data_IF_169921576770
#
_entry.id   IF_169921576770
#
_cell.length_a   1.000
_cell.length_b   1.000
_cell.length_c   1.000
_cell.angle_alpha   90.00
_cell.angle_beta   90.00
_cell.angle_gamma   90.00
#
_symmetry.space_group_name_H-M   'P 1'
#
loop_
_entity.id
_entity.type
_entity.pdbx_description
1 polymer ?
#
# COMPACT_ATOMS: atom_id res chain seq x y z
N UNK A 1 -10.61 -0.31 -15.21
CA UNK A 1 -10.40 -1.71 -15.26
C UNK A 1 -11.32 -2.57 -15.32
N UNK A 2 -11.32 -3.65 -16.58
CA UNK A 2 -12.66 -4.08 -16.16
C UNK A 2 -11.51 -5.57 -15.60
N UNK A 3 -12.62 -6.02 -14.40
CA UNK A 3 -12.08 -7.19 -13.84
C UNK A 3 -12.47 -8.24 -13.98
N UNK A 4 -12.06 -9.75 -14.63
CA UNK A 4 -13.00 -10.68 -15.11
C UNK A 4 -13.45 -11.52 -13.68
N UNK A 5 -14.47 -11.74 -13.96
CA UNK A 5 -15.12 -12.71 -12.86
C UNK A 5 -14.59 -14.29 -13.11
N UNK A 6 -13.70 -14.91 -12.34
CA UNK A 6 -13.08 -15.87 -13.17
C UNK A 6 -13.86 -17.38 -12.17
N UNK A 7 -14.81 -16.94 -10.99
CA UNK A 7 -15.13 -18.41 -10.02
C UNK A 7 -15.98 -18.97 -11.18
N UNK A 8 -16.20 -20.78 -10.99
CA UNK A 8 -16.40 -21.38 -11.86
C UNK A 8 -17.47 -21.95 -10.36
N UNK A 9 -17.77 -21.46 -9.21
CA UNK A 9 -18.53 -22.00 -8.09
C UNK A 9 -18.96 -20.38 -7.69
N UNK A 10 -19.62 -20.40 -7.04
CA UNK A 10 -20.28 -19.04 -5.96
C UNK A 10 -19.67 -19.71 -4.10
N UNK A 11 -18.62 -18.43 -4.15
CA UNK A 11 -18.70 -18.58 -2.28
C UNK A 11 -19.78 -19.30 -1.80
N UNK A 12 -18.90 -20.28 -1.15
CA UNK A 12 -20.20 -21.18 0.36
C UNK A 12 -19.33 -21.07 1.67
N UNK A 13 -20.09 -20.34 2.74
CA UNK A 13 -20.16 -20.20 4.18
C UNK A 13 -20.08 -21.26 4.54
N UNK A 14 -19.39 -21.56 5.48
CA UNK A 14 -19.33 -22.81 6.39
C UNK A 14 -18.87 -23.40 7.62
N UNK A 15 -18.76 -24.44 7.79
CA UNK A 15 -17.86 -24.87 8.95
C UNK A 15 -16.49 -24.28 8.81
N UNK A 16 -15.40 -23.94 9.65
CA UNK A 16 -14.22 -23.34 9.56
C UNK A 16 -14.43 -21.72 9.16
N UNK A 17 -15.28 -21.15 8.71
CA UNK A 17 -15.56 -19.77 7.70
C UNK A 17 -14.57 -19.50 7.09
N UNK A 18 -14.00 -17.88 6.79
CA UNK A 18 -12.74 -17.87 6.22
C UNK A 18 -11.91 -18.55 5.99
N UNK A 19 -10.99 -19.27 7.02
CA UNK A 19 -10.10 -20.37 7.02
C UNK A 19 -10.26 -21.18 6.52
N UNK A 20 -11.39 -22.12 6.77
CA UNK A 20 -11.83 -23.16 6.44
C UNK A 20 -12.39 -23.79 4.82
N UNK A 21 -12.51 -22.03 4.04
CA UNK A 21 -12.78 -22.89 3.05
C UNK A 21 -11.95 -23.37 1.72
N UNK A 22 -10.54 -23.20 1.94
CA UNK A 22 -9.89 -24.54 1.37
C UNK A 22 -10.24 -25.17 1.24
N UNK A 23 -10.35 -25.80 2.74
CA UNK A 23 -10.68 -27.46 3.48
C UNK A 23 -11.64 -27.49 2.94
N UNK A 24 -12.72 -26.77 2.53
CA UNK A 24 -13.94 -27.14 1.45
C UNK A 24 -14.33 -27.51 0.30
N UNK A 25 -13.38 -26.89 -0.91
CA UNK A 25 -12.78 -26.99 -1.43
C UNK A 25 -11.49 -27.94 -1.90
N UNK A 26 -11.62 -29.10 -0.76
CA UNK A 26 -10.23 -29.80 -1.08
C UNK A 26 -9.14 -29.14 -1.67
N UNK A 27 -9.06 -28.18 -0.70
CA UNK A 27 -7.64 -27.51 -0.83
C UNK A 27 -6.78 -27.99 0.32
N UNK A 28 -5.37 -28.47 0.27
CA UNK A 28 -4.28 -28.62 1.41
C UNK A 28 -3.69 -27.23 1.69
N UNK A 29 -3.30 -27.39 3.10
CA UNK A 29 -2.20 -26.13 3.39
C UNK A 29 -0.72 -25.87 2.39
N UNK A 30 -0.34 -27.40 1.89
CA UNK A 30 0.76 -27.09 1.49
C UNK A 30 0.21 -26.53 -0.13
N UNK A 31 -0.94 -26.83 -0.71
CA UNK A 31 -1.21 -26.24 -2.33
C UNK A 31 -1.87 -25.40 -1.76
N UNK A 32 -2.27 -24.34 -0.94
CA UNK A 32 -2.52 -22.96 -1.16
C UNK A 32 -1.23 -22.27 -0.86
N UNK A 33 -0.52 -22.79 -0.07
CA UNK A 33 1.19 -21.83 -0.41
C UNK A 33 1.93 -22.45 -1.50
N UNK A 34 1.60 -23.18 -2.77
CA UNK A 34 2.49 -23.02 -4.11
C UNK A 34 2.49 -24.23 -4.28
N UNK A 35 2.62 -25.67 -3.13
CA UNK A 35 3.27 -27.03 -3.49
C UNK A 35 3.05 -27.30 -4.76
N UNK A 36 3.96 -27.90 -5.59
CA UNK A 36 3.57 -29.04 -6.64
C UNK A 36 2.70 -28.10 -7.27
N UNK A 37 2.86 -26.60 -7.63
CA UNK A 37 2.34 -26.12 -8.52
C UNK A 37 0.92 -25.85 -7.99
N UNK A 38 0.57 -25.35 -6.70
CA UNK A 38 -1.10 -25.66 -6.47
C UNK A 38 -1.65 -26.88 -6.75
N UNK A 39 -0.82 -27.59 -6.25
CA UNK A 39 -1.44 -29.26 -6.40
C UNK A 39 -1.86 -29.88 -7.90
N UNK A 40 -0.79 -29.49 -8.63
CA UNK A 40 -0.96 -29.46 -9.99
C UNK A 40 -2.52 -29.42 -10.72
N UNK A 41 -3.49 -28.55 -10.28
CA UNK A 41 -4.34 -28.02 -10.77
C UNK A 41 -4.73 -27.44 -12.06
N UNK A 42 -5.41 -27.06 -12.81
CA UNK A 42 -5.23 -26.06 -13.90
C UNK A 42 -5.20 -24.30 -13.26
N UNK A 43 -4.75 -23.73 -14.47
CA UNK A 43 -4.74 -22.44 -13.81
C UNK A 43 -5.98 -21.18 -13.92
N UNK A 44 -7.07 -21.84 -14.26
CA UNK A 44 -8.98 -21.51 -14.06
C UNK A 44 -9.11 -21.78 -12.97
N UNK A 45 -8.72 -23.36 -12.31
CA UNK A 45 -9.13 -23.45 -11.15
C UNK A 45 -8.01 -22.86 -9.96
N UNK A 46 -7.05 -22.97 -10.27
CA UNK A 46 -6.28 -22.07 -9.19
C UNK A 46 -6.70 -20.25 -8.93
N UNK A 47 -6.95 -19.77 -10.59
CA UNK A 47 -7.56 -18.33 -10.22
C UNK A 47 -8.86 -17.86 -9.69
N UNK A 48 -9.79 -19.31 -10.15
CA UNK A 48 -11.07 -18.95 -9.69
C UNK A 48 -11.72 -19.29 -7.92
N UNK A 49 -10.86 -20.71 -7.23
CA UNK A 49 -10.15 -20.78 -6.22
C UNK A 49 -9.92 -19.49 -5.37
N UNK A 50 -8.39 -18.98 -5.39
CA UNK A 50 -8.12 -17.36 -4.81
C UNK A 50 -8.75 -16.51 -5.09
N UNK A 51 -8.75 -15.92 -6.34
CA UNK A 51 -10.43 -15.22 -6.83
C UNK A 51 -11.73 -15.30 -5.55
N UNK A 52 -12.46 -16.21 -5.53
CA UNK A 52 -13.70 -16.76 -5.28
C UNK A 52 -12.87 -16.38 -3.54
N UNK A 53 -12.19 -16.91 -2.54
CA UNK A 53 -11.59 -17.13 -1.65
C UNK A 53 -11.22 -15.69 -1.00
N UNK A 54 -9.94 -15.18 -1.79
CA UNK A 54 -9.51 -13.82 -1.22
C UNK A 54 -10.71 -12.30 -1.95
N UNK A 55 -11.27 -12.50 -2.84
CA UNK A 55 -12.02 -11.52 -2.93
C UNK A 55 -13.45 -11.49 -2.37
N UNK A 56 -14.04 -12.80 -3.21
CA UNK A 56 -15.71 -12.47 -2.80
C UNK A 56 -15.77 -13.03 -1.10
N UNK A 57 -15.16 -14.40 -1.21
CA UNK A 57 -15.23 -14.71 0.69
C UNK A 57 -15.04 -13.46 1.80
N UNK A 58 -13.72 -12.96 0.91
CA UNK A 58 -13.16 -11.46 2.59
C UNK A 58 -14.87 -10.88 2.65
N UNK A 59 -15.29 -9.89 1.75
CA UNK A 59 -16.36 -9.15 1.76
C UNK A 59 -17.67 -10.28 2.26
N UNK A 60 -18.04 -11.35 1.75
CA UNK A 60 -18.77 -12.02 2.63
C UNK A 60 -19.06 -12.56 4.00
N UNK A 61 -17.74 -12.99 4.07
CA UNK A 61 -17.84 -13.33 5.78
C UNK A 61 -17.84 -12.23 6.46
N UNK A 62 -16.64 -11.19 5.97
CA UNK A 62 -17.19 -9.91 6.89
C UNK A 62 -17.88 -9.06 6.81
N UNK A 63 -18.92 -8.79 6.24
CA UNK A 63 -20.26 -8.45 5.64
C UNK A 63 -21.10 -9.29 6.89
N UNK A 64 -21.29 -10.28 6.62
CA UNK A 64 -21.75 -11.38 7.54
C UNK A 64 -21.84 -11.68 8.84
N UNK A 65 -20.07 -11.10 9.33
CA UNK A 65 -20.24 -10.64 10.92
C UNK A 65 -21.36 -9.82 11.33
N UNK A 66 -22.07 -8.80 10.91
CA UNK A 66 -22.94 -7.60 10.43
C UNK A 66 -24.02 -8.21 10.80
N UNK A 67 -24.31 -10.09 10.30
CA UNK A 67 -25.67 -9.71 9.85
C UNK A 67 -26.07 -9.69 8.06
N UNK A 68 -24.94 -8.79 7.52
CA UNK A 68 -25.62 -8.60 6.18
C UNK A 68 -25.10 -9.73 5.25
N UNK A 69 -26.28 -10.26 4.75
CA UNK A 69 -26.53 -11.64 3.62
C UNK A 69 -25.88 -10.66 2.31
N UNK A 70 -24.79 -11.32 1.77
CA UNK A 70 -24.08 -10.77 0.68
C UNK A 70 -23.72 -12.40 -0.47
N UNK A 71 -23.82 -12.34 -1.60
CA UNK A 71 -23.48 -13.35 -2.88
C UNK A 71 -22.67 -12.85 -3.48
N UNK A 72 -22.53 -13.60 -4.29
CA UNK A 72 -21.18 -13.45 -5.61
C UNK A 72 -21.77 -12.31 -6.59
N UNK A 73 -23.09 -12.51 -6.74
CA UNK A 73 -24.12 -11.72 -7.99
C UNK A 73 -24.13 -10.26 -7.52
N UNK A 74 -23.71 -10.03 -5.87
CA UNK A 74 -24.07 -8.83 -5.10
C UNK A 74 -22.66 -7.80 -5.83
N UNK A 75 -21.67 -8.26 -5.85
CA UNK A 75 -20.06 -8.01 -6.22
C UNK A 75 -19.85 -8.68 -8.01
N UNK A 76 -21.15 -8.89 -8.70
CA UNK A 76 -20.40 -8.65 -10.12
C UNK A 76 -21.47 -7.58 -10.57
N UNK A 77 -21.19 -7.44 -12.22
CA UNK A 77 -22.12 -6.76 -13.27
C UNK A 77 -23.04 -7.60 -13.29
N UNK A 78 -24.15 -6.81 -13.99
CA UNK A 78 -25.43 -7.87 -14.45
C UNK A 78 -25.56 -9.06 -15.47
N UNK A 79 -24.16 -9.21 -16.08
CA UNK A 79 -23.83 -10.14 -17.08
C UNK A 79 -23.23 -11.08 -15.52
N UNK A 80 -22.36 -11.06 -14.77
CA UNK A 80 -21.85 -12.18 -14.30
C UNK A 80 -20.42 -12.08 -14.27
N UNK A 81 -20.24 -11.36 -15.70
CA UNK A 81 -19.09 -11.48 -16.63
C UNK A 81 -17.87 -10.68 -15.75
N UNK A 82 -18.02 -9.88 -14.91
CA UNK A 82 -16.78 -8.89 -14.40
C UNK A 82 -17.03 -8.61 -13.27
N UNK A 83 -16.44 -8.41 -12.23
CA UNK A 83 -16.16 -8.22 -10.78
C UNK A 83 -16.47 -6.40 -10.55
N UNK A 84 -17.76 -5.91 -9.90
CA UNK A 84 -18.13 -5.19 -9.94
C UNK A 84 -18.58 -4.87 -8.32
N UNK A 85 -17.90 -3.75 -7.88
CA UNK A 85 -18.34 -3.03 -6.13
C UNK A 85 -19.81 -2.13 -6.25
N UNK A 86 -20.37 -2.44 -7.00
CA UNK A 86 -21.10 -0.60 -7.46
C UNK A 86 -22.26 -0.72 -6.60
N UNK A 87 -22.18 -1.92 -6.05
CA UNK A 87 -23.23 -2.74 -4.30
C UNK A 87 -22.44 -1.96 -2.63
N UNK A 88 -21.04 -1.89 -3.30
CA UNK A 88 -20.24 -2.61 -1.79
C UNK A 88 -20.49 -0.58 -1.28
N UNK A 89 -20.65 0.31 -1.38
CA UNK A 89 -20.96 1.48 -1.01
C UNK A 89 -22.02 1.37 0.14
N UNK A 90 -23.16 0.94 -0.55
CA UNK A 90 -24.40 0.69 -0.02
C UNK A 90 -24.40 -0.46 1.46
N UNK A 91 -23.73 -1.58 1.11
CA UNK A 91 -23.40 -2.39 2.23
C UNK A 91 -22.36 -2.06 2.81
N UNK A 92 -21.51 -1.45 3.18
CA UNK A 92 -20.57 -0.61 3.90
C UNK A 92 -21.27 0.30 4.93
N UNK A 93 -22.24 1.38 4.64
CA UNK A 93 -23.04 1.74 4.99
C UNK A 93 -24.09 0.92 6.05
N UNK A 94 -24.78 0.09 5.25
CA UNK A 94 -25.11 -0.76 6.04
C UNK A 94 -24.82 -1.52 7.53
N UNK A 95 -23.34 -1.71 7.12
CA UNK A 95 -22.44 -2.04 8.38
C UNK A 95 -22.28 -1.36 9.15
N UNK A 96 -21.81 -0.08 8.59
CA UNK A 96 -21.64 1.22 9.74
C UNK A 96 -22.76 1.34 10.57
N UNK A 97 -24.08 1.12 10.10
CA UNK A 97 -25.21 1.26 11.11
C UNK A 97 -25.21 0.10 11.98
N UNK A 98 -25.35 -1.29 11.58
CA UNK A 98 -25.27 -2.41 12.53
C UNK A 98 -23.81 -1.95 13.68
N UNK A 99 -23.11 -1.75 13.22
CA UNK A 99 -21.83 -1.08 14.78
C UNK A 99 -22.25 -0.31 15.06
N UNK A 100 -23.17 1.02 14.65
CA UNK A 100 -23.28 2.01 15.76
C UNK A 100 -24.47 1.59 16.86
N UNK A 101 -25.25 0.53 16.21
CA UNK A 101 -26.26 -0.15 17.18
C UNK A 101 -25.61 -0.69 18.16
N UNK A 102 -24.57 -1.66 18.30
CA UNK A 102 -24.03 -2.14 19.21
C UNK A 102 -23.34 -1.59 20.10
N UNK A 103 -24.15 -0.76 21.09
CA UNK A 103 -23.65 -0.13 22.55
C UNK A 103 -22.38 0.29 22.54
N UNK A 104 -21.57 0.25 23.79
CA UNK A 104 -20.59 1.00 23.76
C UNK A 104 -19.37 0.14 23.16
N UNK A 105 -17.87 0.60 23.14
CA UNK A 105 -16.61 0.29 22.39
C UNK A 105 -16.24 -1.13 23.48
N UNK A 106 -16.95 -0.67 24.48
CA UNK A 106 -15.71 -2.22 25.11
C UNK A 106 -17.06 -3.37 25.81
N UNK A 107 -18.51 -3.62 24.65
CA UNK A 107 -19.27 -4.46 24.22
C UNK A 107 -18.34 -5.36 24.01
N UNK A 108 -18.47 -6.49 24.27
CA UNK A 108 -18.06 -8.24 23.71
C UNK A 108 -18.29 -8.53 22.34
N UNK A 109 -19.22 -7.97 21.91
CA UNK A 109 -19.56 -8.24 20.65
C UNK A 109 -18.87 -7.14 19.86
N UNK A 110 -18.91 -6.29 20.00
CA UNK A 110 -18.00 -4.79 19.42
C UNK A 110 -16.67 -5.38 19.16
N UNK A 111 -16.07 -6.18 20.10
CA UNK A 111 -14.45 -6.62 20.30
C UNK A 111 -14.82 -7.99 19.42
N UNK A 112 -15.24 -8.63 19.61
CA UNK A 112 -15.81 -9.85 19.03
C UNK A 112 -15.48 -9.65 17.09
N UNK A 113 -16.16 -8.76 16.96
CA UNK A 113 -17.02 -8.35 15.38
C UNK A 113 -15.56 -7.64 15.06
N UNK A 114 -14.80 -6.85 15.63
CA UNK A 114 -13.56 -6.55 15.43
C UNK A 114 -12.55 -7.42 14.85
N UNK A 115 -12.02 -8.21 16.32
CA UNK A 115 -11.34 -9.93 16.42
C UNK A 115 -11.62 -10.35 14.85
N UNK A 116 -12.67 -10.57 15.06
CA UNK A 116 -13.32 -11.47 13.21
C UNK A 116 -12.89 -10.91 12.07
N UNK A 117 -13.12 -9.94 11.85
CA UNK A 117 -12.81 -8.82 10.87
C UNK A 117 -11.58 -8.76 10.47
N UNK A 118 -10.73 -8.37 11.55
CA UNK A 118 -9.12 -8.23 11.45
C UNK A 118 -8.34 -9.58 11.12
N UNK A 119 -8.57 -10.68 11.70
CA UNK A 119 -8.38 -11.95 11.27
C UNK A 119 -8.20 -12.26 10.04
N UNK A 120 -9.65 -11.90 9.02
CA UNK A 120 -10.08 -12.44 7.92
C UNK A 120 -8.64 -11.45 6.69
N UNK A 121 -8.91 -9.63 7.52
CA UNK A 121 -8.16 -8.90 6.59
C UNK A 121 -6.82 -9.31 6.49
N UNK A 122 -6.07 -9.75 7.65
CA UNK A 122 -4.87 -10.03 8.17
C UNK A 122 -4.34 -11.27 7.23
N UNK A 123 -4.98 -12.43 6.87
CA UNK A 123 -5.44 -13.48 6.14
C UNK A 123 -5.19 -12.62 4.91
N UNK A 124 -6.24 -12.37 4.38
CA UNK A 124 -5.57 -12.01 2.86
C UNK A 124 -4.41 -11.10 2.96
N UNK A 125 -4.11 -10.01 3.82
CA UNK A 125 -2.74 -9.23 3.47
C UNK A 125 -1.37 -10.45 3.26
N UNK A 126 -1.76 -11.26 4.23
CA UNK A 126 -0.06 -12.46 4.04
C UNK A 126 -0.18 -13.29 3.07
N UNK A 127 -1.54 -13.10 1.93
CA UNK A 127 -1.43 -13.43 0.73
C UNK A 127 -1.10 -12.50 -0.61
N UNK A 128 -1.39 -11.26 0.18
CA UNK A 128 -1.05 -10.58 -0.83
C UNK A 128 0.72 -9.88 -0.69
N UNK A 129 1.02 -10.02 0.32
CA UNK A 129 2.86 -9.59 0.92
C UNK A 129 3.31 -10.92 0.50
N UNK A 130 2.85 -12.28 0.10
CA UNK A 130 3.41 -12.79 -0.59
C UNK A 130 4.06 -12.78 -2.47
N UNK A 131 2.58 -12.27 -2.78
CA UNK A 131 2.96 -12.38 -4.18
C UNK A 131 2.95 -10.74 -4.88
N UNK A 132 2.47 -10.11 -4.09
CA UNK A 132 2.74 -8.55 -4.50
C UNK A 132 3.88 -7.80 -4.23
N UNK A 133 3.62 -6.87 -4.84
CA UNK A 133 4.91 -5.53 -4.44
C UNK A 133 4.99 -5.40 -2.63
N UNK A 134 6.19 -5.69 -2.06
CA UNK A 134 6.10 -5.18 -0.80
C UNK A 134 6.05 -3.61 -0.60
N UNK A 135 5.49 -3.14 0.17
CA UNK A 135 6.08 -2.10 1.34
C UNK A 135 6.79 -1.50 2.14
N UNK A 136 7.39 -0.40 2.49
CA UNK A 136 8.13 -0.15 3.48
C UNK A 136 7.85 -1.05 5.03
N UNK A 137 8.45 -1.71 5.58
CA UNK A 137 7.79 -2.56 6.82
C UNK A 137 7.25 -3.20 6.64
N UNK A 138 6.67 -3.79 5.42
CA UNK A 138 6.48 -5.42 5.32
C UNK A 138 7.21 -6.39 5.77
N UNK A 139 6.81 -6.95 6.10
CA UNK A 139 7.80 -8.29 6.83
C UNK A 139 8.28 -8.66 5.69
N UNK A 140 9.24 -9.07 5.44
CA UNK A 140 10.23 -9.93 4.24
C UNK A 140 9.53 -11.24 4.57
N UNK A 141 8.19 -11.58 4.17
CA UNK A 141 7.75 -13.10 4.32
C UNK A 141 8.69 -13.86 2.72
N UNK A 142 9.39 -15.25 3.49
CA UNK A 142 10.33 -15.55 2.83
C UNK A 142 9.46 -15.76 1.63
N UNK A 143 10.22 -15.61 0.52
CA UNK A 143 9.18 -15.97 -0.87
C UNK A 143 9.09 -16.88 -0.78
N UNK A 144 7.67 -17.15 -0.77
CA UNK A 144 6.95 -18.64 -1.03
C UNK A 144 7.95 -18.87 -2.27
N UNK A 145 8.35 -20.29 -2.01
CA UNK A 145 9.62 -20.41 -3.15
C UNK A 145 9.49 -20.64 -4.71
N UNK A 146 9.62 -19.76 -5.48
CA UNK A 146 9.37 -20.46 -6.89
C UNK A 146 8.31 -20.40 -7.44
N UNK A 147 7.61 -19.92 -6.64
CA UNK A 147 5.54 -20.56 -7.38
C UNK A 147 5.18 -19.22 -8.29
N UNK A 148 4.65 -19.26 -9.47
CA UNK A 148 4.06 -18.29 -9.54
C UNK A 148 2.55 -17.96 -9.26
N UNK A 149 2.51 -16.45 -9.66
CA UNK A 149 1.42 -16.05 -8.58
C UNK A 149 0.20 -17.09 -9.12
N UNK A 150 -1.04 -17.40 -7.93
CA UNK A 150 -1.78 -18.28 -8.58
C UNK A 150 -2.99 -17.08 -9.24
N UNK A 151 -3.13 -15.57 -9.34
CA UNK A 151 -3.83 -14.90 -10.05
C UNK A 151 -3.23 -13.56 -10.72
N UNK A 152 -3.98 -13.40 -11.50
CA UNK A 152 -3.32 -12.06 -12.68
C UNK A 152 -3.16 -11.19 -11.73
N UNK A 153 -2.63 -10.26 -12.22
CA UNK A 153 -2.30 -9.02 -11.94
C UNK A 153 -3.46 -7.75 -11.72
N UNK A 154 -4.40 -8.07 -12.24
CA UNK A 154 -5.53 -7.52 -12.08
C UNK A 154 -6.30 -7.90 -11.11
N UNK A 155 -6.38 -9.36 -10.73
CA UNK A 155 -7.26 -9.91 -10.19
C UNK A 155 -6.85 -9.63 -8.47
N UNK A 156 -5.32 -9.35 -8.43
CA UNK A 156 -4.70 -8.89 -7.15
C UNK A 156 -4.73 -7.07 -6.84
N UNK A 157 -4.67 -6.83 -7.77
CA UNK A 157 -5.76 -5.11 -7.80
C UNK A 157 -6.92 -5.01 -7.19
N UNK A 158 -7.42 -5.96 -7.57
CA UNK A 158 -9.13 -5.72 -7.21
C UNK A 158 -9.00 -6.64 -5.48
N UNK A 159 -7.94 -7.63 -5.30
CA UNK A 159 -8.37 -7.96 -4.09
C UNK A 159 -7.10 -6.69 -3.02
N UNK A 160 -6.67 -6.17 -3.24
CA UNK A 160 -6.05 -4.88 -2.76
C UNK A 160 -6.76 -4.32 -2.73
N UNK A 161 -7.59 -3.48 -3.69
CA UNK A 161 -8.84 -2.78 -3.54
C UNK A 161 -10.11 -2.98 -2.37
N UNK A 162 -10.46 -4.21 -2.59
CA UNK A 162 -11.50 -4.71 -1.24
C UNK A 162 -10.68 -4.78 -0.27
N UNK A 163 -9.58 -5.32 -0.20
CA UNK A 163 -8.88 -5.28 1.68
C UNK A 163 -8.78 -4.09 2.22
N UNK A 164 -8.07 -3.03 1.11
CA UNK A 164 -7.81 -1.77 1.52
C UNK A 164 -9.65 -1.26 2.36
N UNK A 165 -10.46 -1.15 1.17
CA UNK A 165 -11.72 -0.50 1.33
C UNK A 165 -12.13 -0.74 2.70
N UNK A 166 -12.20 -2.67 2.84
CA UNK A 166 -12.92 -3.43 3.94
C UNK A 166 -11.89 -2.83 5.33
N UNK A 167 -11.04 -2.50 4.87
CA UNK A 167 -9.77 -2.14 6.62
C UNK A 167 -9.90 -0.92 6.81
N UNK A 168 -10.33 -0.05 5.93
CA UNK A 168 -10.84 1.57 6.00
C UNK A 168 -11.71 1.72 6.67
N UNK A 169 -13.00 0.86 6.32
CA UNK A 169 -14.07 0.76 7.28
C UNK A 169 -14.21 -0.13 8.59
N UNK A 170 -13.25 -1.14 8.38
CA UNK A 170 -12.98 -1.31 9.73
C UNK A 170 -12.59 -0.35 11.13
N UNK A 171 -11.35 -0.12 10.52
CA UNK A 171 -10.62 1.21 11.52
C UNK A 171 -11.44 2.32 11.90
N UNK A 172 -12.82 2.84 10.88
CA UNK A 172 -13.75 3.87 10.96
C UNK A 172 -14.53 3.40 12.24
N UNK A 173 -14.91 2.31 12.05
CA UNK A 173 -16.17 1.98 12.53
C UNK A 173 -16.14 1.52 13.98
N UNK A 174 -14.78 0.46 14.45
CA UNK A 174 -14.26 0.17 15.14
C UNK A 174 -13.23 1.00 16.57
N UNK A 175 -13.11 2.40 15.88
CA UNK A 175 -11.94 2.91 16.12
C UNK A 175 -10.70 2.38 16.91
N UNK A 176 -9.95 1.48 15.85
CA UNK A 176 -8.69 0.85 15.74
C UNK A 176 -7.60 2.01 15.58
N UNK A 177 -6.84 1.89 16.29
CA UNK A 177 -5.70 2.81 15.93
C UNK A 177 -4.99 2.48 14.77
N UNK A 178 -4.90 3.08 13.82
CA UNK A 178 -4.34 2.60 12.44
C UNK A 178 -2.89 2.24 12.19
N UNK A 179 -2.74 0.44 12.48
CA UNK A 179 -0.95 -0.20 12.14
C UNK A 179 -0.83 0.39 11.03
N UNK A 180 0.29 0.64 10.82
CA UNK A 180 1.00 1.17 9.05
C UNK A 180 0.57 0.00 8.53
N UNK A 181 -0.29 -0.87 8.42
CA UNK A 181 -0.55 -2.25 7.32
C UNK A 181 -1.11 -1.53 6.20
N UNK A 182 -0.17 -1.38 4.84
CA UNK A 182 -0.35 -0.91 4.01
C UNK A 182 -0.62 -2.05 2.79
N UNK A 183 -1.95 -2.54 2.09
CA UNK A 183 -2.27 -3.30 1.26
C UNK A 183 -1.38 -3.98 -0.15
N UNK A 184 -0.09 -3.72 0.25
CA UNK A 184 1.05 -3.98 -1.20
C UNK A 184 0.73 -2.98 -2.35
N UNK A 185 1.70 -2.95 -3.28
CA UNK A 185 1.65 -2.07 -4.25
C UNK A 185 1.50 -3.37 -5.82
N UNK A 186 0.45 -2.48 -6.68
CA UNK A 186 0.44 -3.37 -8.00
C UNK A 186 1.68 -2.54 -8.78
N UNK A 187 1.65 -4.23 -8.99
CA UNK A 187 3.02 -3.97 -10.72
C UNK A 187 2.10 -3.55 -11.48
N UNK A 188 1.39 -3.82 -11.77
CA UNK A 188 0.61 -3.43 -12.81
C UNK A 188 0.49 -1.58 -13.01
N UNK A 189 0.18 -1.15 -11.89
CA UNK A 189 -0.64 0.16 -11.89
C UNK A 189 1.08 0.88 -11.98
N UNK A 190 2.36 -0.01 -11.41
CA UNK A 190 3.84 0.89 -11.69
C UNK A 190 3.91 1.18 -12.88
N UNK A 191 3.77 -0.09 -13.57
CA UNK A 191 3.83 -0.48 -15.06
C UNK A 191 3.21 0.61 -15.87
N UNK A 192 2.23 0.86 -15.35
CA UNK A 192 1.10 2.30 -16.14
C UNK A 192 1.91 3.43 -15.71
N UNK A 193 2.44 3.82 -15.02
CA UNK A 193 2.96 4.84 -14.78
C UNK A 193 4.21 5.18 -15.46
N UNK A 194 5.18 3.97 -15.37
CA UNK A 194 6.07 4.48 -16.16
C UNK A 194 6.32 3.97 -17.59
N UNK A 195 5.38 3.82 -18.03
CA UNK A 195 4.67 3.24 -19.50
C UNK A 195 4.11 5.01 -20.03
N UNK A 196 3.44 5.86 -19.04
CA UNK A 196 3.26 6.76 -19.34
C UNK A 196 4.14 8.03 -18.79
N UNK A 197 5.61 7.53 -18.49
CA UNK A 197 6.46 8.45 -18.79
C UNK A 197 6.63 9.60 -17.32
N UNK A 198 6.47 8.80 -16.52
CA UNK A 198 6.69 9.32 -14.70
C UNK A 198 7.71 8.82 -14.38
N UNK A 199 8.42 9.75 -13.91
CA UNK A 199 9.71 9.67 -13.00
C UNK A 199 9.40 8.56 -12.31
N UNK A 200 10.98 7.23 -12.37
CA UNK A 200 10.99 6.75 -11.73
C UNK A 200 10.63 6.41 -10.62
N UNK A 201 11.50 7.64 -10.07
CA UNK A 201 12.06 7.95 -8.55
C UNK A 201 10.22 8.07 -7.85
N UNK A 202 9.27 9.57 -8.75
CA UNK A 202 8.33 9.32 -8.08
C UNK A 202 6.74 8.12 -8.29
N UNK A 203 7.74 7.30 -9.16
CA UNK A 203 6.67 5.69 -8.93
C UNK A 203 6.87 5.00 -7.99
N UNK A 204 8.20 4.79 -7.32
CA UNK A 204 8.64 4.29 -6.32
C UNK A 204 8.17 5.15 -5.09
N UNK A 205 8.14 6.41 -4.89
CA UNK A 205 7.65 6.85 -3.85
C UNK A 205 6.29 6.75 -3.82
N UNK A 206 5.22 6.96 -5.03
CA UNK A 206 3.90 6.72 -4.74
C UNK A 206 4.04 5.30 -4.18
N UNK A 207 4.42 3.98 -4.99
CA UNK A 207 3.97 2.95 -4.72
C UNK A 207 4.16 2.33 -3.41
N UNK A 208 4.80 3.45 -2.38
CA UNK A 208 5.68 3.32 -0.76
C UNK A 208 4.70 4.50 0.10
N UNK A 209 4.29 5.54 -0.71
CA UNK A 209 3.68 6.45 0.34
C UNK A 209 2.38 6.57 0.02
N UNK A 210 1.66 5.99 -0.61
CA UNK A 210 0.35 6.00 -1.09
C UNK A 210 -0.43 4.98 -1.56
N UNK A 211 -2.11 4.82 -0.90
CA UNK A 211 -2.89 3.44 -1.21
C UNK A 211 -3.11 3.28 -2.51
N UNK A 212 -3.59 2.07 -2.79
CA UNK A 212 -3.94 1.58 -4.21
C UNK A 212 -4.62 2.75 -5.01
N UNK A 213 -5.89 3.01 -4.14
CA UNK A 213 -6.60 4.20 -4.16
C UNK A 213 -5.88 5.38 -5.49
N UNK A 214 -4.92 6.10 -4.23
CA UNK A 214 -4.06 6.96 -5.18
C UNK A 214 -3.17 6.36 -6.13
N UNK A 215 -2.91 4.82 -6.19
CA UNK A 215 -1.94 4.84 -7.32
C UNK A 215 -2.91 4.82 -8.41
N UNK A 216 -4.19 3.97 -8.41
CA UNK A 216 -4.96 3.69 -9.52
C UNK A 216 -5.32 5.21 -10.06
N UNK A 217 -5.38 6.29 -9.29
CA UNK A 217 -6.24 7.15 -9.66
C UNK A 217 -4.71 8.31 -10.17
N UNK A 218 -3.86 8.07 -10.22
CA UNK A 218 -2.51 8.30 -11.09
C UNK A 218 -1.76 7.78 -12.27
N UNK A 219 -2.64 6.54 -11.96
CA UNK A 219 -1.97 5.62 -13.62
C UNK A 219 -3.32 6.35 -14.29
N UNK A 220 -4.39 6.67 -13.96
CA UNK A 220 -5.01 7.68 -14.83
C UNK A 220 -4.56 8.87 -15.61
N UNK A 221 -3.85 9.46 -14.63
CA UNK A 221 -3.77 10.62 -14.81
C UNK A 221 -2.30 11.04 -16.13
N UNK A 222 -2.80 12.06 -16.84
CA UNK A 222 -1.59 12.44 -17.74
C UNK A 222 -0.66 12.86 -17.34
N UNK A 223 0.82 13.13 -17.28
CA UNK A 223 2.18 13.62 -16.61
C UNK A 223 1.74 15.28 -16.99
N UNK A 224 1.60 16.03 -15.76
CA UNK A 224 1.52 17.50 -15.84
C UNK A 224 3.20 17.84 -17.26
N UNK A 225 3.95 17.51 -16.73
CA UNK A 225 5.73 17.64 -17.41
C UNK A 225 5.56 17.34 -18.67
N UNK A 226 5.01 16.95 -19.56
CA UNK A 226 5.10 16.49 -21.02
C UNK A 226 6.12 16.66 -21.33
N UNK A 227 6.50 17.65 -21.55
CA UNK A 227 7.80 18.19 -22.06
C UNK A 227 9.06 17.94 -21.50
N UNK A 228 9.31 17.34 -20.28
CA UNK A 228 10.53 17.12 -19.70
C UNK A 228 10.58 15.18 -19.92
N UNK A 229 11.88 14.86 -20.64
CA UNK A 229 12.24 13.44 -20.30
C UNK A 229 12.62 13.05 -19.20
N UNK A 230 11.95 11.63 -18.93
CA UNK A 230 12.69 10.98 -16.95
C UNK A 230 13.31 9.74 -17.61
N UNK A 231 14.03 9.63 -19.03
CA UNK A 231 14.11 8.08 -19.20
C UNK A 231 15.33 7.86 -19.08
N UNK A 232 16.33 9.03 -18.37
CA UNK A 232 17.49 8.81 -17.60
C UNK A 232 17.21 8.94 -16.11
N UNK A 233 16.09 8.92 -15.45
CA UNK A 233 16.17 8.52 -14.33
C UNK A 233 16.44 7.19 -13.92
N UNK A 234 16.45 6.93 -12.49
CA UNK A 234 16.45 5.78 -12.03
C UNK A 234 15.50 5.70 -10.92
N UNK A 235 15.82 4.46 -10.02
CA UNK A 235 14.69 4.25 -9.02
C UNK A 235 14.91 5.41 -7.69
N UNK A 236 16.20 5.86 -7.53
CA UNK A 236 16.77 6.96 -6.37
C UNK A 236 17.16 8.21 -6.42
N UNK A 237 16.96 8.42 -8.00
CA UNK A 237 17.27 9.67 -8.81
C UNK A 237 16.88 10.42 -9.70
N UNK A 238 16.53 11.61 -9.96
CA UNK A 238 15.68 12.45 -10.85
C UNK A 238 16.77 13.00 -11.52
N UNK A 239 17.14 12.70 -12.71
CA UNK A 239 18.22 13.88 -13.45
C UNK A 239 17.42 14.71 -14.49
N UNK A 240 16.05 14.55 -14.89
CA UNK A 240 15.57 15.46 -15.91
C UNK A 240 15.44 16.95 -14.91
N UNK A 241 14.99 16.36 -13.42
CA UNK A 241 14.84 18.43 -13.12
C UNK A 241 16.02 18.68 -12.50
N UNK A 242 17.43 17.66 -11.93
CA UNK A 242 18.62 18.36 -12.06
C UNK A 242 19.24 19.45 -13.19
N UNK A 243 18.70 18.67 -14.67
CA UNK A 243 19.40 19.53 -15.12
C UNK A 243 18.88 20.63 -16.00
N UNK A 244 17.94 20.70 -15.41
CA UNK A 244 16.92 22.09 -15.82
C UNK A 244 16.31 23.28 -15.03
N UNK A 245 16.84 23.02 -13.50
CA UNK A 245 16.81 23.60 -12.44
C UNK A 245 17.84 24.96 -12.27
N UNK A 246 17.25 25.60 -12.71
CA UNK A 246 18.12 27.15 -12.51
C UNK A 246 17.84 27.89 -10.82
N UNK A 247 18.86 27.60 -10.07
CA UNK A 247 18.29 28.25 -9.27
C UNK A 247 18.17 29.90 -9.65
N UNK A 248 16.93 30.58 -8.80
CA UNK A 248 16.62 31.76 -9.24
C UNK A 248 17.04 32.75 -8.03
N UNK A 249 17.66 33.96 -8.00
CA UNK A 249 17.70 35.08 -6.78
C UNK A 249 16.40 35.38 -6.97
N UNK A 250 15.58 36.28 -5.90
CA UNK A 250 14.30 36.93 -5.66
C UNK A 250 14.81 38.50 -6.50
N UNK A 251 16.37 38.66 -6.65
CA UNK A 251 16.59 39.74 -7.98
C UNK A 251 17.28 39.60 -8.96
N UNK A 252 17.17 40.40 -9.94
CA UNK A 252 17.35 40.17 -11.04
C UNK A 252 19.16 40.46 -11.14
N UNK A 253 19.08 41.45 -10.59
CA UNK A 253 20.55 42.63 -10.21
C UNK A 253 21.67 42.18 -8.71
N UNK A 254 20.86 41.05 -8.70
CA UNK A 254 21.88 40.26 -6.81
C UNK A 254 23.42 40.51 -7.42
N UNK A 255 24.37 40.95 -6.80
CA UNK A 255 25.95 39.86 -6.68
C UNK A 255 25.86 39.44 -6.06
N UNK A 256 24.91 38.43 -5.71
CA UNK A 256 25.21 37.19 -4.91
C UNK A 256 25.95 36.11 -5.39
N UNK A 257 27.18 35.69 -4.67
CA UNK A 257 28.18 35.03 -5.36
C UNK A 257 28.02 33.72 -5.49
N UNK A 258 29.07 32.18 -5.85
CA UNK A 258 28.35 30.99 -5.91
C UNK A 258 27.34 30.24 -5.01
N UNK A 259 26.44 29.70 -5.25
CA UNK A 259 25.41 29.12 -4.16
C UNK A 259 25.66 28.85 -3.29
N UNK A 260 25.43 29.01 -1.75
CA UNK A 260 25.67 28.27 -0.89
C UNK A 260 25.66 27.02 -0.82
N UNK A 261 26.73 26.21 -0.39
CA UNK A 261 26.71 25.14 -0.39
C UNK A 261 27.08 24.50 1.29
N UNK A 262 26.77 23.40 2.20
CA UNK A 262 26.76 22.71 2.87
C UNK A 262 28.16 21.83 2.84
N UNK A 263 29.36 21.81 3.61
CA UNK A 263 30.60 21.04 3.28
C UNK A 263 29.90 19.98 3.41
N UNK A 264 29.88 18.66 2.22
CA UNK A 264 29.58 17.40 2.31
C UNK A 264 30.26 16.38 2.93
N UNK A 265 31.84 16.66 2.70
CA UNK A 265 32.65 15.50 3.75
C UNK A 265 32.64 15.92 5.37
N UNK A 266 32.53 17.16 5.68
CA UNK A 266 31.64 17.17 7.15
C UNK A 266 30.73 16.41 7.85
N UNK A 267 29.71 16.73 6.57
CA UNK A 267 28.06 16.21 6.88
C UNK A 267 28.60 14.55 7.34
N UNK A 268 29.21 14.00 5.97
CA UNK A 268 29.76 12.57 6.15
C UNK A 268 30.20 12.15 7.31
N UNK A 269 31.72 13.21 8.08
CA UNK A 269 32.38 12.85 9.27
C UNK A 269 31.25 12.88 10.18
N UNK A 270 30.13 13.64 10.50
CA UNK A 270 29.64 13.48 11.82
C UNK A 270 28.20 12.25 11.66
N UNK A 271 28.14 12.13 10.54
CA UNK A 271 27.45 10.78 10.36
C UNK A 271 27.84 9.23 10.33
N UNK A 272 28.73 9.07 10.08
CA UNK A 272 29.75 7.99 9.36
C UNK A 272 30.38 7.81 10.99
N UNK A 273 31.57 9.04 11.35
CA UNK A 273 32.50 9.31 12.09
C UNK A 273 32.04 9.44 13.99
N UNK A 274 30.80 10.23 14.23
CA UNK A 274 30.04 10.59 15.05
C UNK A 274 29.20 9.71 15.76
N UNK A 275 28.26 9.20 14.61
CA UNK A 275 27.06 8.81 14.76
C UNK A 275 26.24 9.73 15.00
N UNK A 276 26.22 10.85 14.73
CA UNK A 276 25.29 12.62 15.26
C UNK A 276 24.81 12.56 14.47
N UNK A 277 23.67 13.62 14.69
CA UNK A 277 22.77 14.67 13.83
C UNK A 277 23.79 15.30 13.25
N UNK A 278 23.94 15.57 11.95
CA UNK A 278 24.55 17.20 11.00
C UNK A 278 23.79 18.11 11.07
N UNK A 279 23.98 19.37 11.64
CA UNK A 279 23.18 20.04 11.64
C UNK A 279 24.11 21.87 11.15
N UNK A 280 23.05 22.21 10.46
CA UNK A 280 23.86 23.48 9.59
C UNK A 280 23.47 24.41 10.19
N UNK A 281 24.46 25.68 10.63
CA UNK A 281 24.43 26.95 10.96
C UNK A 281 25.39 28.03 9.92
N UNK A 282 24.52 28.81 10.00
CA UNK A 282 24.71 30.13 9.60
C UNK A 282 25.96 30.86 10.05
N UNK A 283 26.73 30.93 9.66
CA UNK A 283 27.59 31.79 10.10
C UNK A 283 27.88 33.50 9.08
N UNK A 284 26.86 34.20 10.10
CA UNK A 284 26.62 35.95 9.51
C UNK A 284 28.81 36.28 9.62
N UNK A 285 29.23 36.39 9.99
CA UNK A 285 30.72 36.94 9.65
C UNK A 285 31.50 36.47 8.37
N UNK A 286 30.99 35.04 7.96
CA UNK A 286 31.71 34.31 7.37
C UNK A 286 31.33 33.99 6.11
N UNK A 287 29.64 34.44 6.48
CA UNK A 287 28.97 34.41 5.46
C UNK A 287 28.55 32.96 4.56
N UNK A 288 28.89 32.37 5.71
CA UNK A 288 28.82 30.86 4.98
C UNK A 288 27.98 29.73 6.44
N UNK A 289 27.65 28.34 5.36
CA UNK A 289 27.14 27.43 6.38
C UNK A 289 28.45 26.32 6.72
N UNK A 290 28.34 26.27 8.08
CA UNK A 290 28.96 25.55 9.15
C UNK A 290 28.35 24.45 9.57
N UNK A 291 28.77 23.07 9.16
CA UNK A 291 28.82 21.69 9.68
C UNK A 291 29.29 21.83 11.52
N UNK A 292 27.97 20.99 11.93
CA UNK A 292 28.14 21.32 13.54
C UNK A 292 27.17 19.84 13.67
N UNK A 293 27.73 18.94 14.61
CA UNK A 293 26.54 17.86 14.97
C UNK A 293 26.01 18.04 16.71
N UNK A 294 24.91 17.17 16.34
CA UNK A 294 24.11 17.37 17.42
C UNK A 294 23.59 15.71 17.51
N UNK A 295 23.59 15.61 18.96
CA UNK A 295 23.29 14.07 19.44
C UNK A 295 21.89 14.37 19.93
N UNK A 296 20.97 13.19 19.41
CA UNK A 296 19.73 13.23 20.09
C UNK A 296 19.52 12.52 21.37
N UNK A 297 19.30 12.96 22.22
CA UNK A 297 19.45 12.72 23.75
C UNK A 297 18.17 11.40 23.81
N UNK A 298 17.45 11.98 23.51
CA UNK A 298 15.76 11.24 23.26
C UNK A 298 14.71 11.55 22.05
N UNK A 299 13.57 11.09 21.69
CA UNK A 299 12.63 11.60 20.71
C UNK A 299 12.41 13.07 21.31
N UNK A 300 12.58 14.10 20.62
CA UNK A 300 12.84 15.24 20.79
C UNK A 300 12.91 15.98 21.23
N UNK A 301 14.07 15.94 21.69
CA UNK A 301 15.34 16.47 22.89
C UNK A 301 16.52 15.79 21.93
N UNK A 302 17.48 17.03 21.67
CA UNK A 302 18.98 16.93 20.87
C UNK A 302 19.62 18.07 21.53
N UNK A 303 20.97 17.79 21.75
CA UNK A 303 22.26 18.71 22.11
C UNK A 303 23.16 18.88 21.17
N UNK A 304 23.58 20.29 20.60
CA UNK A 304 22.88 21.13 20.64
C UNK A 304 21.33 21.13 20.42
N UNK A 305 20.31 21.64 20.51
CA UNK A 305 19.33 21.64 19.92
C UNK A 305 18.87 22.45 18.33
N UNK A 306 18.17 21.77 17.83
CA UNK A 306 18.03 22.21 16.41
C UNK A 306 16.95 22.27 15.99
N UNK A 307 16.44 22.75 14.92
CA UNK A 307 15.13 22.31 13.87
C UNK A 307 15.08 21.44 12.72
N UNK A 308 14.94 20.41 12.63
CA UNK A 308 14.56 19.69 11.19
C UNK A 308 13.78 20.36 10.38
N UNK A 309 13.65 20.73 8.96
CA UNK A 309 13.57 21.21 7.59
C UNK A 309 13.20 20.50 7.48
N UNK A 310 12.39 19.83 6.88
CA UNK A 310 11.39 18.69 5.57
C UNK A 310 10.89 19.76 4.73
N UNK A 311 11.10 19.94 3.71
CA UNK A 311 10.77 20.65 2.63
C UNK A 311 10.91 21.90 2.70
N UNK A 312 11.23 22.78 1.50
CA UNK A 312 11.92 23.74 1.55
C UNK A 312 11.45 24.25 0.14
#
# INVERSE_FOLDING_TARGET
LRIPNLTLKPYSRGPGGFDGYPDRMGWTSEEVTGHNAFGARSAEQTQSFFQNWLFFGCAIEILSISGIDVCNSDLCDETGQFVSTRRLPGLIRQWRTKVQQLGGKSSGTHIEWAMKTALILKRVSEFVDAYCLPYYGARRTAKLGGASSPVSELTWISIIAMGQTLGEAMISYYDIVRTGNHWGASRLLKQRLLDNGWCPVDVERTMTDIGIDGHYYLSLMERAESHISHKDCNKSQCTAHIATYRQKHVCESCQCGEGIQSNVSATMAIIEEEGHVPVVRWDAQSRRLVNTSSRLIRRGFADPPFVAISHV
#
